data_IF_947650131777
#
_entry.id   IF_947650131777
#
_cell.length_a   1.000
_cell.length_b   1.000
_cell.length_c   1.000
_cell.angle_alpha   90.00
_cell.angle_beta   90.00
_cell.angle_gamma   90.00
#
_symmetry.space_group_name_H-M   'P 1'
#
loop_
_entity.id
_entity.type
_entity.pdbx_description
1 polymer ?
#
# COMPACT_ATOMS: atom_id res chain seq x y z
N UNK A 1 -10.09 -7.47 -54.81
CA UNK A 1 -8.35 -7.12 -54.92
C UNK A 1 -8.36 -5.69 -55.58
N UNK A 2 -7.27 -4.99 -55.53
CA UNK A 2 -5.93 -5.01 -54.77
C UNK A 2 -6.35 -3.48 -54.32
N UNK A 3 -6.21 -2.95 -53.28
CA UNK A 3 -5.19 -2.32 -52.11
C UNK A 3 -4.13 -1.54 -52.86
N UNK A 4 -3.81 -0.31 -52.12
CA UNK A 4 -2.16 0.12 -52.52
C UNK A 4 -3.04 2.06 -52.70
N UNK A 5 -3.36 2.41 -51.56
CA UNK A 5 -3.68 3.51 -50.76
C UNK A 5 -3.11 3.93 -49.60
N UNK A 6 -1.95 4.49 -49.19
CA UNK A 6 -1.28 5.05 -49.05
C UNK A 6 0.28 3.88 -48.45
N UNK A 7 1.00 4.63 -49.49
CA UNK A 7 2.33 4.89 -48.53
C UNK A 7 3.37 6.01 -48.87
N UNK A 8 2.98 6.96 -48.34
CA UNK A 8 4.39 8.18 -48.13
C UNK A 8 3.46 9.14 -47.16
N UNK A 9 3.45 8.68 -45.55
CA UNK A 9 3.61 9.96 -44.92
C UNK A 9 4.15 8.93 -43.56
N UNK A 10 5.48 9.25 -43.75
CA UNK A 10 6.34 8.12 -42.30
C UNK A 10 7.48 8.88 -43.20
N UNK A 11 7.69 10.44 -42.86
CA UNK A 11 8.51 11.28 -41.98
C UNK A 11 8.79 12.54 -41.55
N UNK A 12 7.87 12.56 -40.43
CA UNK A 12 7.29 13.42 -40.01
C UNK A 12 7.50 13.70 -38.23
N UNK A 13 8.12 12.45 -37.80
CA UNK A 13 8.33 12.73 -36.09
C UNK A 13 9.92 12.19 -35.89
N UNK A 14 10.38 13.53 -36.38
CA UNK A 14 11.55 13.84 -35.38
C UNK A 14 11.77 15.30 -35.13
N UNK A 15 11.64 15.77 -34.28
CA UNK A 15 12.06 16.99 -33.56
C UNK A 15 10.46 17.49 -33.17
N UNK A 16 9.88 16.59 -32.24
CA UNK A 16 9.10 17.39 -30.87
C UNK A 16 10.07 16.88 -29.89
N UNK A 17 10.64 17.89 -29.18
CA UNK A 17 11.78 18.11 -28.36
C UNK A 17 11.72 16.53 -27.05
N UNK A 18 12.50 16.30 -27.26
CA UNK A 18 12.91 15.51 -26.20
C UNK A 18 12.94 16.16 -24.43
N UNK A 19 13.25 17.42 -24.65
CA UNK A 19 13.08 18.17 -23.57
C UNK A 19 11.83 18.34 -22.94
N UNK A 20 10.96 18.33 -23.84
CA UNK A 20 9.27 18.69 -23.46
C UNK A 20 8.89 17.49 -22.68
N UNK A 21 9.24 16.36 -23.78
CA UNK A 21 8.99 15.03 -22.95
C UNK A 21 9.58 14.58 -21.50
N UNK A 22 10.56 15.05 -21.18
CA UNK A 22 11.65 14.84 -19.84
C UNK A 22 11.08 15.92 -18.78
N UNK A 23 10.43 16.96 -19.37
CA UNK A 23 9.66 17.71 -18.89
C UNK A 23 8.66 17.30 -18.17
N UNK A 24 7.59 16.90 -18.69
CA UNK A 24 6.24 16.29 -18.73
C UNK A 24 6.71 15.11 -18.15
N UNK A 25 7.82 13.78 -17.81
CA UNK A 25 8.45 13.08 -16.93
C UNK A 25 8.56 13.28 -15.98
N UNK A 26 8.95 14.61 -15.41
CA UNK A 26 8.94 15.06 -14.18
C UNK A 26 7.64 15.84 -13.23
N UNK A 27 7.18 16.57 -14.33
CA UNK A 27 5.83 16.62 -13.83
C UNK A 27 4.81 15.37 -12.91
N UNK A 28 4.89 14.44 -13.92
CA UNK A 28 4.17 13.27 -13.40
C UNK A 28 4.62 12.46 -12.52
N UNK A 29 6.31 12.62 -12.25
CA UNK A 29 7.06 11.83 -10.80
C UNK A 29 6.49 12.72 -9.92
N UNK A 30 6.34 13.90 -9.92
CA UNK A 30 6.13 15.00 -8.64
C UNK A 30 4.28 15.03 -8.41
N UNK A 31 3.71 14.39 -9.10
CA UNK A 31 2.08 14.04 -9.13
C UNK A 31 1.87 12.66 -8.28
N UNK A 32 2.86 11.84 -8.70
CA UNK A 32 3.19 10.32 -7.99
C UNK A 32 3.52 10.69 -7.22
N UNK A 33 4.83 11.40 -6.61
CA UNK A 33 5.40 11.37 -5.24
C UNK A 33 3.65 12.20 -4.33
N UNK A 34 3.47 13.21 -5.12
CA UNK A 34 2.33 13.62 -4.27
C UNK A 34 1.10 12.75 -3.48
N UNK A 35 0.81 12.53 -4.59
CA UNK A 35 -0.08 10.51 -4.08
C UNK A 35 0.82 9.68 -2.92
N UNK A 36 2.06 9.50 -3.42
CA UNK A 36 2.68 8.53 -2.34
C UNK A 36 2.96 9.51 -0.62
N UNK A 37 3.28 10.45 -0.51
CA UNK A 37 2.82 11.15 0.26
C UNK A 37 1.40 11.23 0.87
N UNK A 38 0.44 11.26 0.20
CA UNK A 38 -0.78 11.21 0.85
C UNK A 38 -0.84 9.34 1.45
N UNK A 39 -0.36 8.42 0.61
CA UNK A 39 -0.54 7.33 0.99
C UNK A 39 0.44 6.75 2.53
N UNK A 40 1.48 7.20 2.46
CA UNK A 40 2.56 7.83 3.73
C UNK A 40 1.51 8.06 4.97
N UNK A 41 0.79 9.09 4.84
CA UNK A 41 -0.11 9.69 5.99
C UNK A 41 -1.00 8.39 6.56
N UNK A 42 -1.67 8.20 5.25
CA UNK A 42 -2.74 7.04 5.52
C UNK A 42 -2.21 5.62 6.17
N UNK A 43 -0.76 5.45 5.77
CA UNK A 43 -0.12 4.10 6.28
C UNK A 43 0.52 4.84 8.02
N UNK A 44 1.10 5.21 8.07
CA UNK A 44 1.13 5.79 9.31
C UNK A 44 0.21 5.48 10.09
N UNK A 45 -1.42 5.91 9.72
CA UNK A 45 -2.40 5.97 10.47
C UNK A 45 -2.72 4.79 10.57
N UNK A 46 -2.91 4.08 9.53
CA UNK A 46 -2.95 2.44 9.51
C UNK A 46 -1.98 1.12 10.74
N UNK A 47 -0.91 2.06 10.66
CA UNK A 47 -0.04 1.47 11.63
C UNK A 47 -0.33 1.86 13.12
N UNK A 48 -0.52 3.11 13.76
CA UNK A 48 -0.93 3.22 14.80
C UNK A 48 -2.37 2.10 15.46
N UNK A 49 -3.33 2.10 14.61
CA UNK A 49 -4.38 1.78 14.51
C UNK A 49 -4.31 0.16 14.88
N UNK A 50 -3.24 -0.23 14.29
CA UNK A 50 -2.67 -1.97 14.28
C UNK A 50 -2.13 -2.18 15.68
N UNK A 51 -1.17 -1.63 15.60
CA UNK A 51 -0.21 -1.27 16.79
C UNK A 51 -1.54 -1.46 18.34
N UNK A 52 -2.33 -0.82 18.18
CA UNK A 52 -3.25 -0.45 19.07
C UNK A 52 -4.52 -1.57 19.50
N UNK A 53 -4.28 -1.84 18.31
CA UNK A 53 -5.83 -3.49 18.07
C UNK A 53 -4.91 -4.56 18.80
N UNK A 54 -3.66 -4.74 18.70
CA UNK A 54 -2.63 -5.98 18.52
C UNK A 54 -2.63 -6.09 20.55
N UNK A 55 -2.51 -4.62 21.06
CA UNK A 55 -2.28 -4.58 22.39
C UNK A 55 -3.27 -5.11 23.25
N UNK A 56 -4.88 -4.40 22.57
CA UNK A 56 -5.59 -4.47 22.94
C UNK A 56 -5.71 -6.10 22.74
N UNK A 57 -5.80 -6.80 21.57
CA UNK A 57 -6.49 -8.23 21.30
C UNK A 57 -4.93 -9.47 22.76
N UNK A 58 -3.83 -8.97 22.71
CA UNK A 58 -2.76 -9.24 23.88
C UNK A 58 -3.82 -9.14 25.13
N UNK A 59 -4.17 -8.15 25.58
CA UNK A 59 -4.45 -7.82 26.79
C UNK A 59 -6.28 -8.76 27.22
N UNK A 60 -7.18 -9.34 26.13
CA UNK A 60 -8.19 -9.41 26.26
C UNK A 60 -7.39 -11.17 26.15
N UNK A 61 -6.56 -11.81 25.29
CA UNK A 61 -6.19 -12.80 25.62
C UNK A 61 -5.66 -13.33 26.65
N UNK A 62 -5.18 -11.98 27.44
CA UNK A 62 -4.36 -12.77 28.82
C UNK A 62 -5.79 -12.57 30.21
N UNK A 63 -6.50 -11.75 29.67
CA UNK A 63 -7.62 -11.64 31.23
C UNK A 63 -8.85 -13.30 30.81
N UNK A 64 -9.02 -13.47 29.67
CA UNK A 64 -9.59 -14.75 29.48
C UNK A 64 -9.12 -15.99 30.21
N UNK A 65 -7.62 -15.74 29.98
CA UNK A 65 -6.84 -16.88 30.53
C UNK A 65 -7.05 -16.85 32.09
N UNK A 66 -7.73 -16.26 32.64
CA UNK A 66 -7.33 -15.62 34.13
C UNK A 66 -8.86 -16.12 34.58
N UNK A 67 -9.64 -16.31 33.62
CA UNK A 67 -10.93 -17.25 33.51
C UNK A 67 -11.02 -18.48 33.51
N UNK A 68 -11.89 -18.91 34.91
CA UNK A 68 -11.48 -20.58 35.23
C UNK A 68 -12.80 -21.31 33.98
N UNK A 69 -13.43 -20.53 33.58
CA UNK A 69 -14.65 -20.68 32.48
C UNK A 69 -14.49 -20.86 31.06
N UNK A 70 -13.27 -20.47 30.67
CA UNK A 70 -13.17 -19.83 28.85
C UNK A 70 -13.48 -20.47 28.46
N UNK A 71 -14.48 -19.80 27.46
CA UNK A 71 -14.66 -21.16 26.01
C UNK A 71 -13.14 -21.00 25.31
N UNK A 72 -13.08 -22.61 24.43
CA UNK A 72 -12.01 -22.81 23.86
C UNK A 72 -12.32 -21.92 22.48
N UNK A 73 -13.33 -22.11 22.32
CA UNK A 73 -13.51 -20.90 20.90
C UNK A 73 -13.02 -19.79 20.45
N UNK A 74 -13.35 -18.82 21.80
CA UNK A 74 -13.10 -17.86 22.19
C UNK A 74 -11.45 -17.48 22.42
N UNK A 75 -10.89 -18.28 23.07
CA UNK A 75 -9.61 -18.73 23.04
C UNK A 75 -8.63 -19.35 21.18
N UNK A 76 -9.29 -19.74 20.69
CA UNK A 76 -9.31 -19.64 19.29
C UNK A 76 -9.27 -18.73 18.25
N UNK A 77 -10.03 -18.01 18.20
CA UNK A 77 -10.64 -17.02 17.54
C UNK A 77 -9.40 -15.45 17.96
N UNK A 78 -9.43 -15.41 19.50
CA UNK A 78 -8.11 -15.00 19.54
C UNK A 78 -6.80 -14.94 19.11
N UNK A 79 -6.60 -16.02 19.26
CA UNK A 79 -5.39 -17.20 18.21
C UNK A 79 -5.02 -16.75 16.76
N UNK A 80 -6.39 -16.70 16.23
CA UNK A 80 -6.57 -16.25 15.11
C UNK A 80 -5.95 -14.88 14.70
N UNK A 81 -6.79 -14.01 15.31
CA UNK A 81 -6.43 -12.54 15.46
C UNK A 81 -5.35 -12.33 15.30
N UNK A 82 -4.32 -13.13 16.74
CA UNK A 82 -3.15 -12.54 16.60
C UNK A 82 -2.11 -13.04 15.63
N UNK A 83 -2.47 -14.19 14.37
CA UNK A 83 -1.67 -14.36 13.40
C UNK A 83 -2.44 -13.74 12.19
N UNK A 84 -3.31 -13.18 12.33
CA UNK A 84 -3.51 -12.14 11.49
C UNK A 84 -2.51 -10.83 11.38
N UNK A 85 -3.18 -9.88 12.97
CA UNK A 85 -2.01 -8.97 12.94
C UNK A 85 -1.08 -9.46 12.72
N UNK A 86 -0.26 -10.47 13.19
CA UNK A 86 1.12 -10.90 12.59
C UNK A 86 1.65 -10.22 11.31
N UNK A 87 0.70 -11.19 10.13
CA UNK A 87 0.80 -10.86 8.91
C UNK A 87 0.57 -9.61 8.49
N UNK A 88 -0.66 -8.98 9.22
CA UNK A 88 -0.53 -7.54 8.43
C UNK A 88 0.40 -7.02 8.91
N UNK A 89 1.35 -6.77 9.88
CA UNK A 89 2.42 -5.64 10.14
C UNK A 89 3.74 -6.19 9.19
N UNK A 90 4.07 -7.41 8.81
CA UNK A 90 4.97 -7.85 7.59
C UNK A 90 4.10 -6.95 6.01
N UNK A 91 3.04 -6.95 6.62
CA UNK A 91 2.80 -6.24 4.91
C UNK A 91 2.91 -4.62 5.33
N UNK A 92 2.45 -3.83 5.95
CA UNK A 92 2.86 -2.51 6.51
C UNK A 92 4.41 -2.50 6.48
N UNK A 93 5.06 -3.14 7.41
CA UNK A 93 6.85 -3.01 6.79
C UNK A 93 6.81 -3.05 5.35
N UNK A 94 6.25 -3.81 4.57
CA UNK A 94 6.91 -3.92 3.06
C UNK A 94 5.78 -2.80 2.26
N UNK A 95 4.78 -2.25 2.31
CA UNK A 95 4.42 -0.97 2.08
C UNK A 95 5.10 0.23 2.69
N UNK A 96 5.73 0.27 3.50
CA UNK A 96 6.79 1.44 3.96
C UNK A 96 7.95 1.30 3.29
N UNK A 97 8.78 0.12 2.93
CA UNK A 97 10.14 0.02 1.74
C UNK A 97 9.35 0.73 0.74
N UNK A 98 8.34 0.43 0.05
CA UNK A 98 7.61 0.43 -1.32
C UNK A 98 7.65 2.02 -1.11
N UNK A 99 6.69 2.74 -0.70
CA UNK A 99 6.34 4.01 0.09
C UNK A 99 8.29 5.17 -0.22
N UNK A 100 8.93 5.05 0.66
CA UNK A 100 10.44 5.02 1.36
C UNK A 100 11.13 5.22 -0.39
N UNK A 101 11.18 4.07 -1.00
CA UNK A 101 11.92 4.11 -2.19
C UNK A 101 11.69 4.92 -3.40
N UNK A 102 9.93 5.65 -3.31
CA UNK A 102 9.55 6.67 -4.62
C UNK A 102 10.32 8.24 -4.06
N UNK A 103 10.37 7.84 -3.24
CA UNK A 103 11.43 9.14 -2.66
C UNK A 103 12.35 9.51 -3.40
N UNK A 104 13.27 8.38 -2.82
CA UNK A 104 14.38 7.94 -3.26
C UNK A 104 15.17 8.14 -4.82
N UNK A 105 14.25 7.89 -5.62
CA UNK A 105 14.00 8.00 -7.17
C UNK A 105 14.09 9.63 -7.38
N UNK A 106 14.11 10.30 -6.42
CA UNK A 106 14.15 12.26 -6.47
C UNK A 106 15.51 12.10 -7.57
N UNK A 107 16.24 11.50 -6.90
CA UNK A 107 17.84 11.93 -7.71
C UNK A 107 17.97 11.35 -8.76
N UNK A 108 17.31 10.33 -9.11
CA UNK A 108 17.46 10.10 -10.47
C UNK A 108 16.77 10.39 -11.48
N UNK A 109 15.56 10.60 -11.10
CA UNK A 109 14.64 11.57 -11.87
C UNK A 109 15.07 13.06 -12.07
N UNK A 110 15.62 13.70 -11.28
CA UNK A 110 16.64 15.54 -11.15
C UNK A 110 17.78 15.06 -12.03
N UNK A 111 18.06 13.75 -12.21
CA UNK A 111 19.82 13.47 -12.96
C UNK A 111 19.79 13.38 -14.59
N UNK A 112 20.33 13.49 -15.31
CA UNK A 112 20.54 13.56 -16.88
C UNK A 112 21.14 12.35 -17.15
N UNK A 113 21.53 11.01 -16.36
CA UNK A 113 21.65 9.56 -16.23
C UNK A 113 20.89 9.08 -16.52
N UNK A 114 19.45 9.44 -16.26
CA UNK A 114 18.31 8.35 -16.70
C UNK A 114 17.69 8.61 -18.21
N UNK A 115 17.81 7.91 -18.49
CA UNK A 115 16.95 7.68 -20.21
C UNK A 115 15.11 8.42 -20.17
N UNK A 116 15.03 8.45 -21.35
CA UNK A 116 13.17 9.16 -21.18
C UNK A 116 12.88 7.59 -20.86
N UNK A 117 12.96 6.32 -21.60
CA UNK A 117 12.63 5.45 -21.61
C UNK A 117 12.71 4.65 -20.10
N UNK A 118 13.24 5.05 -19.35
CA UNK A 118 13.74 4.18 -17.85
C UNK A 118 12.73 5.23 -16.79
N UNK A 119 12.74 6.62 -17.63
CA UNK A 119 11.58 7.12 -16.46
C UNK A 119 10.26 6.90 -16.70
N UNK A 120 9.73 6.72 -17.88
CA UNK A 120 8.75 5.70 -18.27
C UNK A 120 8.00 4.54 -17.18
N UNK A 121 9.27 3.89 -17.49
CA UNK A 121 9.08 2.16 -16.53
C UNK A 121 9.23 2.80 -15.61
N UNK A 122 9.62 3.73 -14.91
CA UNK A 122 10.08 3.77 -13.06
C UNK A 122 8.47 4.70 -13.10
N UNK A 123 7.84 5.75 -13.97
CA UNK A 123 6.37 6.12 -13.31
C UNK A 123 5.19 5.28 -13.38
N UNK A 124 5.35 4.22 -14.40
CA UNK A 124 4.36 3.05 -14.54
C UNK A 124 4.00 2.11 -13.39
N UNK A 125 5.77 1.47 -12.79
CA UNK A 125 5.92 0.77 -11.74
C UNK A 125 5.53 1.92 -10.23
N UNK A 126 5.48 2.82 -10.33
CA UNK A 126 4.89 4.04 -9.23
C UNK A 126 3.62 4.15 -9.36
N UNK A 127 2.91 4.21 -10.28
CA UNK A 127 1.52 3.77 -10.62
C UNK A 127 0.86 2.92 -10.23
N UNK A 128 1.47 1.77 -10.48
CA UNK A 128 1.18 0.08 -9.85
C UNK A 128 1.34 -0.11 -8.67
N UNK A 129 2.55 0.59 -7.68
CA UNK A 129 2.92 0.01 -6.70
C UNK A 129 1.80 1.22 -5.99
N UNK A 130 1.14 2.18 -6.01
CA UNK A 130 0.63 3.63 -5.15
C UNK A 130 -0.65 2.36 -5.54
N UNK A 131 -1.33 1.97 -6.31
CA UNK A 131 -2.61 1.11 -6.40
C UNK A 131 -2.51 -0.03 -5.55
N UNK A 132 -1.42 -0.72 -5.63
CA UNK A 132 -0.93 -1.76 -4.81
C UNK A 132 -1.21 -1.39 -3.36
N UNK A 133 -0.60 -0.24 -3.30
CA UNK A 133 -0.28 -0.27 -1.48
C UNK A 133 -1.51 1.11 -1.20
N UNK A 134 -2.70 1.40 -2.05
CA UNK A 134 -4.09 2.01 -1.33
C UNK A 134 -5.19 0.62 -1.62
N UNK A 135 -4.74 -0.51 -2.37
CA UNK A 135 -5.84 -1.85 -2.66
C UNK A 135 -5.20 -2.32 -0.91
N UNK A 136 -4.35 -2.52 -0.51
CA UNK A 136 -3.32 -3.23 0.58
C UNK A 136 -3.85 -2.72 1.79
N UNK A 137 -3.54 -1.02 1.96
CA UNK A 137 -4.21 -0.52 3.07
C UNK A 137 -5.96 -0.72 3.22
N UNK A 138 -6.28 -0.47 2.27
CA UNK A 138 -7.94 -0.83 2.28
C UNK A 138 -8.70 -2.18 3.27
N UNK A 139 -7.68 -3.72 2.54
CA UNK A 139 -7.80 -4.49 2.95
C UNK A 139 -7.90 -4.40 4.52
N UNK A 140 -6.28 -4.26 4.82
CA UNK A 140 -5.72 -4.00 6.37
C UNK A 140 -7.02 -3.69 7.13
N UNK A 141 -7.33 -2.17 6.96
CA UNK A 141 -8.26 -1.45 7.80
C UNK A 141 -9.74 -2.44 8.11
N UNK A 142 -10.30 -2.89 6.59
CA UNK A 142 -11.09 -3.89 6.60
C UNK A 142 -11.20 -4.95 7.99
N UNK A 143 -9.84 -5.44 7.52
CA UNK A 143 -9.70 -6.54 8.55
C UNK A 143 -9.74 -6.48 9.77
N UNK A 144 -9.27 -5.08 10.15
CA UNK A 144 -8.96 -4.76 11.85
C UNK A 144 -10.56 -4.53 12.21
N UNK A 145 -11.38 -3.73 11.55
CA UNK A 145 -12.87 -3.29 12.27
C UNK A 145 -13.34 -4.91 12.23
N UNK A 146 -13.55 -5.95 11.80
CA UNK A 146 -14.07 -6.92 11.46
C UNK A 146 -13.43 -7.87 13.10
N UNK A 147 -11.60 -7.63 13.57
CA UNK A 147 -11.15 -7.96 14.52
C UNK A 147 -11.51 -7.32 15.87
N UNK A 148 -11.69 -5.87 15.68
CA UNK A 148 -12.56 -4.96 16.47
C UNK A 148 -13.58 -4.90 16.87
N UNK A 149 -14.43 -5.90 16.12
CA UNK A 149 -16.13 -6.21 16.04
C UNK A 149 -16.29 -7.51 16.51
N UNK A 150 -15.42 -8.63 15.89
CA UNK A 150 -15.64 -9.81 16.85
C UNK A 150 -14.70 -9.85 18.68
N UNK A 151 -14.40 -8.68 18.83
CA UNK A 151 -13.63 -8.63 19.94
C UNK A 151 -14.56 -7.91 21.15
N UNK A 152 -14.95 -6.99 20.99
CA UNK A 152 -16.16 -6.04 21.64
C UNK A 152 -17.49 -7.12 21.80
N UNK A 153 -17.96 -8.23 20.54
CA UNK A 153 -18.50 -9.61 20.92
C UNK A 153 -17.69 -10.39 22.14
N UNK A 154 -16.54 -10.50 22.15
CA UNK A 154 -16.02 -11.21 23.33
C UNK A 154 -16.33 -10.82 24.45
N UNK A 155 -15.44 -9.83 24.57
CA UNK A 155 -16.09 -8.63 25.91
C UNK A 155 -17.53 -8.89 26.28
N UNK A 156 -18.16 -8.32 25.58
CA UNK A 156 -19.86 -8.92 26.09
C UNK A 156 -20.47 -10.32 26.91
N UNK A 157 -19.71 -11.13 26.18
CA UNK A 157 -19.96 -12.73 26.38
C UNK A 157 -19.28 -12.78 27.97
N UNK A 158 -17.88 -12.24 28.16
CA UNK A 158 -16.94 -12.72 29.18
C UNK A 158 -17.64 -11.69 30.67
N UNK A 159 -18.28 -10.77 30.31
CA UNK A 159 -18.85 -9.67 31.65
C UNK A 159 -19.93 -9.84 32.08
N UNK A 160 -20.49 -11.62 31.42
CA UNK A 160 -21.85 -11.54 31.85
C UNK A 160 -21.69 -12.98 33.25
#
# INVERSE_FOLDING_TARGET
MKKLIVLAVFAAILFVSCDDTRKTLHDNYLEFVMHTDSLEVVHEAMTVSHEQLKADTRTLSDKLKEVEETDSIAMADLQKHQMLLKQQAETLNKLKSTIESHSELKAYFMSDSITVTQMEQQLTDMEANNEEIAARLNQIKTELKTIEAEQEALKQTSDK
#
